data_IF_088445581799
#
_entry.id   IF_088445581799
#
_cell.length_a   1.000
_cell.length_b   1.000
_cell.length_c   1.000
_cell.angle_alpha   90.00
_cell.angle_beta   90.00
_cell.angle_gamma   90.00
#
_symmetry.space_group_name_H-M   'P 1'
#
loop_
_entity.id
_entity.type
_entity.pdbx_description
1 polymer ?
#
# COMPACT_ATOMS: atom_id res chain seq x y z
N UNK A 1 -6.24 -20.83 -3.94
CA UNK A 1 -5.55 -20.05 -3.46
C UNK A 1 -4.79 -18.94 -4.43
N UNK A 2 -4.94 -17.89 -4.71
CA UNK A 2 -4.21 -16.95 -5.49
C UNK A 2 -2.82 -17.37 -5.59
N UNK A 3 -1.99 -18.01 -6.77
CA UNK A 3 -0.74 -18.04 -6.67
C UNK A 3 0.63 -16.82 -6.48
N UNK A 4 1.40 -17.19 -5.99
CA UNK A 4 2.30 -15.99 -5.43
C UNK A 4 3.28 -15.71 -6.51
N UNK A 5 3.15 -14.02 -7.46
CA UNK A 5 3.28 -14.49 -9.08
C UNK A 5 5.02 -13.76 -9.01
N UNK A 6 5.42 -14.23 -9.75
CA UNK A 6 7.01 -14.37 -9.72
C UNK A 6 7.20 -13.86 -11.64
N UNK A 7 8.12 -12.73 -11.91
CA UNK A 7 8.44 -12.02 -12.63
C UNK A 7 10.18 -12.19 -12.82
N UNK A 8 10.19 -13.70 -14.19
CA UNK A 8 11.66 -14.14 -14.18
C UNK A 8 12.16 -12.93 -15.42
N UNK A 9 13.14 -12.48 -15.28
CA UNK A 9 13.90 -11.20 -16.59
C UNK A 9 15.57 -12.23 -16.88
N UNK A 10 15.42 -12.56 -18.14
CA UNK A 10 16.64 -13.47 -18.32
C UNK A 10 16.55 -13.27 -19.90
N UNK A 11 17.61 -13.06 -20.44
CA UNK A 11 18.04 -13.07 -22.20
C UNK A 11 18.05 -14.48 -22.84
N UNK A 12 19.06 -15.10 -22.32
CA UNK A 12 19.07 -16.76 -22.69
C UNK A 12 18.27 -17.68 -22.32
N UNK A 13 17.28 -17.79 -23.33
CA UNK A 13 16.23 -18.68 -23.95
C UNK A 13 16.00 -20.19 -22.73
N UNK A 14 17.29 -20.59 -23.14
CA UNK A 14 17.20 -22.04 -22.18
C UNK A 14 17.31 -21.81 -20.75
N UNK A 15 18.03 -21.11 -20.45
CA UNK A 15 17.87 -20.29 -18.93
C UNK A 15 16.73 -20.18 -18.35
N UNK A 16 16.16 -19.48 -19.38
CA UNK A 16 14.62 -18.78 -18.56
C UNK A 16 13.83 -19.31 -18.84
N UNK A 17 13.87 -20.60 -20.01
CA UNK A 17 12.94 -21.28 -19.70
C UNK A 17 12.84 -22.55 -18.41
N UNK A 18 13.93 -23.07 -18.06
CA UNK A 18 14.99 -24.34 -16.65
C UNK A 18 14.22 -23.42 -15.81
N UNK A 19 14.17 -22.12 -15.41
CA UNK A 19 14.02 -20.93 -14.12
C UNK A 19 12.36 -21.06 -14.23
N UNK A 20 11.51 -20.79 -15.18
CA UNK A 20 10.19 -20.77 -15.38
C UNK A 20 9.70 -22.10 -14.85
N UNK A 21 10.09 -23.24 -15.57
CA UNK A 21 10.08 -25.03 -15.42
C UNK A 21 9.88 -25.25 -13.66
N UNK A 22 11.19 -24.44 -13.11
CA UNK A 22 11.21 -24.97 -11.42
C UNK A 22 10.34 -24.25 -10.63
N UNK A 23 9.80 -23.03 -11.20
CA UNK A 23 8.91 -22.18 -10.33
C UNK A 23 7.68 -22.57 -10.26
N UNK A 24 7.92 -22.25 -12.06
CA UNK A 24 5.82 -23.12 -11.91
C UNK A 24 5.53 -24.88 -11.53
N UNK A 25 6.60 -25.47 -11.40
CA UNK A 25 6.57 -26.97 -10.41
C UNK A 25 6.29 -26.38 -9.04
N UNK A 26 6.91 -25.39 -8.10
CA UNK A 26 6.90 -25.15 -7.20
C UNK A 26 5.36 -24.15 -6.35
N UNK A 27 4.01 -24.04 -7.17
CA UNK A 27 3.05 -23.30 -7.36
C UNK A 27 3.10 -22.23 -7.66
N UNK A 28 4.51 -21.34 -7.94
CA UNK A 28 4.42 -19.92 -8.27
C UNK A 28 3.35 -19.86 -9.78
N UNK A 29 2.99 -18.23 -9.94
CA UNK A 29 2.56 -17.99 -11.27
C UNK A 29 3.53 -17.45 -11.50
N UNK A 30 4.27 -17.14 -12.73
CA UNK A 30 5.19 -17.19 -13.59
C UNK A 30 5.14 -16.15 -14.98
N UNK A 31 5.53 -15.25 -15.08
CA UNK A 31 6.07 -14.64 -16.40
C UNK A 31 6.88 -14.12 -16.47
N UNK A 32 7.81 -14.31 -17.81
CA UNK A 32 9.42 -14.04 -18.46
C UNK A 32 9.05 -12.92 -19.08
N UNK A 33 10.19 -12.17 -18.99
CA UNK A 33 10.62 -10.88 -20.01
C UNK A 33 12.23 -11.56 -20.56
N UNK A 34 12.82 -10.73 -22.09
CA UNK A 34 13.98 -11.54 -22.30
C UNK A 34 15.20 -9.78 -21.90
N UNK A 35 14.83 -9.01 -21.52
CA UNK A 35 15.60 -7.58 -20.79
C UNK A 35 14.32 -7.05 -20.03
N UNK A 36 15.33 -5.70 -19.18
CA UNK A 36 14.57 -4.93 -18.17
C UNK A 36 13.84 -4.02 -18.80
N UNK A 37 13.47 -3.89 -20.31
CA UNK A 37 12.78 -2.89 -20.79
C UNK A 37 11.29 -3.61 -20.99
N UNK A 38 11.34 -4.83 -21.46
CA UNK A 38 10.12 -5.98 -21.18
C UNK A 38 9.69 -6.10 -19.80
N UNK A 39 10.42 -6.36 -18.75
CA UNK A 39 9.86 -6.50 -17.62
C UNK A 39 9.37 -5.21 -17.13
N UNK A 40 9.70 -4.20 -17.07
CA UNK A 40 9.36 -2.70 -17.09
C UNK A 40 7.34 -2.63 -17.83
N UNK A 41 7.17 -3.45 -18.96
CA UNK A 41 5.87 -3.13 -19.47
C UNK A 41 5.05 -3.76 -18.63
N UNK A 42 5.18 -5.31 -18.06
CA UNK A 42 4.42 -6.20 -17.36
C UNK A 42 4.22 -6.09 -16.33
N UNK A 43 4.59 -5.06 -15.33
CA UNK A 43 5.37 -5.02 -13.79
C UNK A 43 3.85 -4.30 -13.40
N UNK A 44 2.83 -3.57 -14.44
CA UNK A 44 1.43 -2.67 -14.22
C UNK A 44 0.71 -3.73 -13.99
N UNK A 45 0.31 -4.69 -15.59
CA UNK A 45 -0.25 -5.89 -15.36
C UNK A 45 -0.19 -6.83 -14.71
N UNK A 46 0.72 -7.15 -14.11
CA UNK A 46 1.15 -8.46 -13.47
C UNK A 46 1.48 -8.06 -11.83
N UNK A 47 2.03 -7.09 -11.66
CA UNK A 47 2.23 -6.58 -10.06
C UNK A 47 3.03 -8.13 -9.08
N UNK A 48 3.77 -8.58 -9.85
CA UNK A 48 4.84 -9.72 -8.93
C UNK A 48 5.09 -9.18 -7.61
N UNK A 49 5.73 -10.31 -6.76
CA UNK A 49 5.72 -10.05 -5.52
C UNK A 49 7.32 -10.22 -5.58
N UNK A 50 7.73 -10.99 -6.62
CA UNK A 50 9.61 -11.42 -6.56
C UNK A 50 10.04 -10.75 -7.95
N UNK A 51 11.05 -10.79 -8.28
CA UNK A 51 11.67 -9.85 -9.27
C UNK A 51 12.65 -10.97 -9.73
N UNK A 52 12.98 -11.77 -10.70
CA UNK A 52 14.46 -12.59 -10.78
C UNK A 52 15.35 -12.21 -11.72
N UNK A 53 15.54 -11.44 -11.49
CA UNK A 53 16.51 -11.18 -12.56
C UNK A 53 18.41 -11.28 -13.16
N UNK A 54 18.39 -11.49 -14.26
CA UNK A 54 20.11 -11.99 -15.10
C UNK A 54 20.49 -10.64 -14.80
N UNK A 55 22.26 -10.02 -14.00
CA UNK A 55 22.33 -8.95 -14.04
C UNK A 55 23.20 -8.42 -15.83
N UNK A 56 23.27 -9.21 -16.22
CA UNK A 56 23.64 -8.86 -17.74
C UNK A 56 22.41 -9.62 -18.79
N UNK A 57 22.02 -8.47 -19.66
CA UNK A 57 21.27 -8.31 -20.86
C UNK A 57 21.03 -7.01 -21.30
N UNK A 58 20.45 -7.63 -22.41
CA UNK A 58 20.64 -6.74 -23.92
C UNK A 58 19.39 -5.11 -23.42
N UNK A 59 19.52 -4.10 -24.17
CA UNK A 59 18.68 -3.04 -23.80
C UNK A 59 18.72 -2.65 -22.57
N UNK A 60 18.63 -3.11 -21.16
CA UNK A 60 18.30 -3.17 -20.07
C UNK A 60 19.18 -3.77 -19.22
N UNK A 61 19.86 -3.33 -18.73
CA UNK A 61 20.71 -4.76 -17.59
C UNK A 61 19.56 -4.90 -16.27
N UNK A 62 20.05 -6.10 -15.82
CA UNK A 62 19.24 -6.24 -14.23
C UNK A 62 19.56 -4.94 -12.98
N UNK A 63 20.69 -4.26 -13.21
CA UNK A 63 21.17 -3.44 -12.40
C UNK A 63 20.23 -2.16 -12.72
N UNK A 64 20.11 -1.27 -13.80
CA UNK A 64 19.06 -0.84 -14.06
C UNK A 64 17.53 -0.90 -14.05
N UNK A 65 17.05 -1.62 -14.22
CA UNK A 65 16.26 -2.50 -13.85
C UNK A 65 15.43 -2.45 -12.23
N UNK A 66 16.58 -2.81 -11.67
CA UNK A 66 16.70 -2.48 -9.88
C UNK A 66 16.35 -1.17 -9.32
N UNK A 67 17.31 -0.38 -9.82
CA UNK A 67 17.14 0.83 -9.74
C UNK A 67 16.08 1.77 -10.47
N UNK A 68 15.27 1.37 -11.18
CA UNK A 68 13.86 1.77 -11.22
C UNK A 68 12.88 1.25 -11.05
N UNK A 69 12.59 -0.33 -10.44
CA UNK A 69 11.51 -0.54 -9.77
C UNK A 69 11.96 0.18 -8.31
N UNK A 70 13.14 -0.05 -7.74
CA UNK A 70 13.17 0.93 -6.16
C UNK A 70 13.03 2.12 -6.25
N UNK A 71 13.40 2.85 -7.28
CA UNK A 71 12.79 4.40 -6.92
C UNK A 71 11.71 4.79 -7.23
N UNK A 72 10.44 3.78 -7.40
CA UNK A 72 9.18 4.03 -7.78
C UNK A 72 7.75 3.28 -6.57
N UNK A 73 7.70 4.74 -6.42
CA UNK A 73 6.57 4.20 -5.03
C UNK A 73 6.07 3.15 -5.45
N UNK A 74 5.53 3.07 -6.31
CA UNK A 74 4.28 1.51 -6.65
C UNK A 74 5.04 0.66 -6.73
N UNK A 75 6.62 0.15 -6.85
CA UNK A 75 7.09 -1.04 -7.47
C UNK A 75 8.04 -1.47 -6.12
N UNK A 76 8.46 -0.09 -5.63
CA UNK A 76 9.53 -0.55 -4.51
C UNK A 76 9.78 -1.62 -3.61
N UNK A 77 8.65 -2.30 -3.31
CA UNK A 77 7.95 -3.17 -2.26
C UNK A 77 8.44 -4.51 -2.82
N UNK A 78 8.64 -4.76 -4.21
CA UNK A 78 8.44 -5.81 -4.83
C UNK A 78 10.18 -6.36 -4.81
N UNK A 79 10.03 -7.64 -4.05
CA UNK A 79 11.42 -8.26 -3.68
C UNK A 79 12.48 -8.51 -5.51
N UNK A 80 13.35 -8.17 -5.02
CA UNK A 80 14.59 -8.25 -6.27
C UNK A 80 15.90 -8.77 -6.08
N UNK A 81 15.88 -10.54 -6.81
CA UNK A 81 16.59 -10.91 -6.79
C UNK A 81 17.90 -10.75 -7.61
N UNK A 82 18.91 -10.46 -7.72
CA UNK A 82 19.85 -10.10 -8.95
C UNK A 82 20.84 -11.80 -9.09
N UNK A 83 20.58 -12.35 -10.40
CA UNK A 83 21.72 -13.64 -10.70
C UNK A 83 22.90 -12.84 -10.96
N UNK A 84 23.83 -13.11 -10.59
CA UNK A 84 25.10 -12.74 -11.30
C UNK A 84 26.10 -14.25 -12.06
N UNK A 85 27.15 -13.79 -13.04
CA UNK A 85 28.10 -14.98 -12.90
C UNK A 85 29.35 -14.10 -12.47
N UNK A 86 29.11 -12.94 -12.07
CA UNK A 86 30.24 -12.01 -10.85
C UNK A 86 29.90 -12.63 -9.41
N UNK A 87 31.48 -13.02 -8.83
CA UNK A 87 31.85 -13.28 -7.43
C UNK A 87 32.32 -12.43 -7.24
N UNK A 88 32.86 -11.56 -7.45
CA UNK A 88 33.86 -10.27 -6.99
C UNK A 88 32.78 -9.21 -5.92
N UNK A 89 33.89 -9.03 -4.96
CA UNK A 89 33.36 -8.67 -3.53
C UNK A 89 32.92 -7.05 -4.16
N UNK A 90 33.46 -6.37 -4.96
CA UNK A 90 33.11 -5.02 -5.76
C UNK A 90 31.67 -5.17 -6.36
N UNK A 91 31.62 -6.17 -7.46
CA UNK A 91 30.17 -6.30 -8.05
C UNK A 91 28.98 -6.51 -6.82
N UNK A 92 29.35 -6.92 -5.66
CA UNK A 92 28.54 -7.63 -4.88
C UNK A 92 27.79 -6.34 -4.13
N UNK A 93 29.00 -5.22 -3.50
CA UNK A 93 28.49 -4.38 -3.16
C UNK A 93 28.16 -2.94 -3.83
N UNK A 94 28.17 -3.80 -5.24
CA UNK A 94 27.46 -2.36 -6.43
C UNK A 94 26.21 -2.76 -6.67
N UNK A 95 26.12 -4.05 -6.48
CA UNK A 95 24.08 -4.42 -6.61
C UNK A 95 23.76 -4.15 -5.55
N UNK A 96 24.35 -4.60 -3.86
CA UNK A 96 23.53 -4.01 -2.33
C UNK A 96 23.07 -2.30 -2.47
N UNK A 97 24.13 -1.70 -2.97
CA UNK A 97 24.31 -0.11 -3.12
C UNK A 97 23.20 0.33 -4.19
N UNK A 98 22.85 -0.24 -5.12
CA UNK A 98 21.61 -0.12 -5.92
C UNK A 98 20.64 -0.53 -5.20
N UNK A 99 19.97 -1.06 -3.98
CA UNK A 99 18.61 -1.35 -3.43
C UNK A 99 18.43 -2.89 -3.96
N UNK A 100 19.05 -3.91 -4.52
CA UNK A 100 18.72 -5.33 -4.70
C UNK A 100 18.22 -6.13 -3.13
N UNK A 101 17.68 -6.33 -2.72
CA UNK A 101 17.15 -7.25 -2.06
C UNK A 101 17.79 -8.73 -1.73
N UNK A 102 18.17 -9.31 -2.79
CA UNK A 102 19.40 -10.19 -2.83
C UNK A 102 19.77 -10.59 -4.15
N UNK A 103 20.97 -11.09 -3.52
CA UNK A 103 21.85 -12.12 -4.95
C UNK A 103 22.24 -13.31 -5.45
N UNK A 104 22.22 -13.81 -6.05
CA UNK A 104 22.66 -15.58 -6.48
C UNK A 104 24.06 -15.61 -7.10
N UNK A 105 24.74 -16.36 -7.53
CA UNK A 105 26.21 -16.37 -8.15
C UNK A 105 25.48 -17.74 -9.25
N UNK A 106 25.78 -17.15 -9.97
CA UNK A 106 25.36 -18.53 -11.18
C UNK A 106 26.60 -19.60 -11.06
N UNK A 107 26.55 -21.04 -10.86
CA UNK A 107 25.53 -21.75 -11.13
C UNK A 107 24.58 -21.98 -9.96
N UNK A 108 23.35 -21.42 -10.15
CA UNK A 108 22.28 -21.08 -8.97
C UNK A 108 22.00 -22.59 -8.58
N UNK A 109 21.67 -22.97 -7.48
CA UNK A 109 21.44 -24.26 -7.02
C UNK A 109 19.64 -23.66 -6.52
N UNK A 110 18.62 -24.91 -7.24
CA UNK A 110 17.13 -24.40 -6.93
C UNK A 110 16.82 -24.81 -5.78
N UNK A 111 17.79 -25.10 -4.71
CA UNK A 111 17.08 -25.37 -3.40
C UNK A 111 17.05 -23.90 -2.92
N UNK A 112 18.42 -23.63 -3.20
CA UNK A 112 18.63 -21.80 -3.04
C UNK A 112 17.69 -21.06 -3.10
N UNK A 113 17.57 -20.97 -5.01
CA UNK A 113 16.40 -20.16 -5.26
C UNK A 113 15.02 -19.92 -4.83
N UNK A 114 14.82 -21.34 -4.85
CA UNK A 114 13.88 -21.51 -4.23
C UNK A 114 13.40 -20.80 -2.24
N UNK A 115 14.40 -21.30 -1.58
CA UNK A 115 14.40 -20.94 -0.31
C UNK A 115 14.39 -18.91 -0.38
N UNK A 116 15.40 -18.37 -1.35
CA UNK A 116 15.65 -16.81 -1.57
C UNK A 116 14.39 -16.34 -1.84
N UNK A 117 13.54 -17.20 -2.79
CA UNK A 117 12.07 -16.55 -3.14
C UNK A 117 11.16 -16.70 -2.06
N UNK A 118 10.98 -17.88 -1.11
CA UNK A 118 10.42 -17.84 -0.50
C UNK A 118 10.31 -16.73 0.49
N UNK A 119 10.99 -16.42 1.11
CA UNK A 119 12.04 -15.14 2.13
C UNK A 119 11.88 -14.24 1.78
N UNK A 120 11.70 -13.85 0.35
CA UNK A 120 11.45 -12.60 0.02
C UNK A 120 10.17 -12.42 -0.27
N UNK A 121 8.95 -13.43 -1.10
CA UNK A 121 7.39 -13.24 -1.17
C UNK A 121 7.13 -12.94 0.75
N UNK A 122 7.86 -13.56 1.84
CA UNK A 122 7.31 -12.74 3.40
C UNK A 122 7.76 -11.76 3.65
N UNK A 123 8.87 -11.38 3.14
CA UNK A 123 9.13 -9.74 3.38
C UNK A 123 8.09 -8.53 2.28
N UNK A 124 8.08 -9.32 1.24
CA UNK A 124 7.22 -8.42 0.78
C UNK A 124 5.80 -8.21 1.46
N UNK A 125 5.45 -9.31 1.75
CA UNK A 125 3.62 -9.67 2.24
C UNK A 125 4.32 -8.70 3.53
N UNK A 126 5.00 -8.50 4.44
CA UNK A 126 5.46 -7.99 5.68
C UNK A 126 5.11 -6.43 5.18
N UNK A 127 6.13 -6.08 4.51
CA UNK A 127 6.24 -4.52 3.95
C UNK A 127 5.13 -4.03 3.68
N UNK A 128 4.29 -4.73 2.85
CA UNK A 128 3.02 -4.09 2.57
C UNK A 128 2.06 -3.97 3.23
N UNK A 129 2.09 -5.36 4.31
CA UNK A 129 1.16 -4.93 5.59
C UNK A 129 1.03 -3.94 6.85
N UNK A 130 3.51 -3.23 6.93
CA UNK A 130 3.83 -2.48 7.61
C UNK A 130 2.78 -1.39 6.64
N UNK A 131 3.00 -0.75 5.69
CA UNK A 131 2.74 -0.07 4.67
C UNK A 131 1.14 0.30 4.98
N UNK A 132 0.25 -0.91 5.16
CA UNK A 132 -1.24 -0.48 5.30
C UNK A 132 -1.59 0.20 6.42
N UNK A 133 -0.86 -0.83 7.61
CA UNK A 133 -0.97 -0.17 9.12
C UNK A 133 -0.20 1.03 9.16
N UNK A 134 0.78 1.90 8.67
CA UNK A 134 1.18 3.32 8.76
C UNK A 134 -0.15 4.22 7.91
N UNK A 135 -0.53 3.67 7.04
CA UNK A 135 -1.68 4.20 6.27
C UNK A 135 -2.95 4.51 6.94
N UNK A 136 -3.30 3.30 7.74
CA UNK A 136 -4.34 3.32 8.53
C UNK A 136 -3.92 4.37 10.28
N UNK A 137 -3.00 4.23 10.17
CA UNK A 137 -2.99 4.79 11.81
C UNK A 137 -2.79 6.49 11.26
N UNK A 138 -2.43 7.00 10.28
CA UNK A 138 -2.44 8.37 9.90
C UNK A 138 -4.01 8.73 8.99
N UNK A 139 -4.51 7.75 8.54
CA UNK A 139 -6.11 8.14 8.89
C UNK A 139 -6.41 8.56 9.85
N UNK A 140 -6.31 7.42 11.30
CA UNK A 140 -7.23 7.70 12.18
C UNK A 140 -6.57 8.98 13.04
N UNK A 141 -5.45 9.18 12.77
CA UNK A 141 -4.78 10.73 13.68
C UNK A 141 -5.19 12.02 12.68
N UNK A 142 -5.51 11.64 11.39
CA UNK A 142 -6.55 12.60 10.65
C UNK A 142 -7.54 12.95 11.21
N UNK A 143 -8.43 11.53 11.64
CA UNK A 143 -9.99 11.70 11.87
C UNK A 143 -9.76 12.32 13.38
N UNK A 144 -9.51 11.75 13.89
CA UNK A 144 -9.34 12.88 15.46
C UNK A 144 -8.91 14.63 15.44
N UNK A 145 -8.04 14.63 14.62
CA UNK A 145 -7.67 16.17 14.00
C UNK A 145 -9.04 16.88 13.46
N UNK A 146 -9.61 16.31 12.90
CA UNK A 146 -10.36 16.81 11.81
C UNK A 146 -12.12 16.84 12.56
N UNK A 147 -11.69 15.84 13.97
CA UNK A 147 -13.34 16.04 14.78
C UNK A 147 -13.03 16.79 15.70
N UNK A 148 -11.58 17.22 16.46
CA UNK A 148 -11.26 18.36 16.92
C UNK A 148 -11.25 20.03 16.44
N UNK A 149 -11.06 20.08 15.49
CA UNK A 149 -11.53 20.74 14.52
C UNK A 149 -12.79 21.35 14.12
N UNK A 150 -13.62 20.34 14.17
CA UNK A 150 -15.53 20.55 14.09
C UNK A 150 -15.64 20.79 15.16
N UNK A 151 -15.39 20.14 16.19
CA UNK A 151 -16.19 20.16 17.53
C UNK A 151 -16.01 21.94 18.11
N UNK A 152 -14.70 22.15 18.15
CA UNK A 152 -14.09 24.02 18.11
C UNK A 152 -15.86 25.37 17.44
N UNK A 153 -15.80 25.19 15.95
CA UNK A 153 -17.21 26.00 15.63
C UNK A 153 -18.51 25.18 16.48
N UNK A 154 -18.67 24.23 16.66
CA UNK A 154 -19.82 23.43 16.91
C UNK A 154 -20.04 23.88 18.46
N UNK A 155 -19.06 23.96 18.97
CA UNK A 155 -19.73 23.84 20.61
C UNK A 155 -19.87 25.75 20.61
N UNK A 156 -19.19 26.26 19.53
CA UNK A 156 -19.16 28.07 19.77
C UNK A 156 -20.78 28.30 19.24
N UNK A 157 -21.31 27.56 18.26
CA UNK A 157 -23.08 27.77 17.60
C UNK A 157 -23.77 27.21 18.80
N UNK A 158 -23.62 26.06 19.35
CA UNK A 158 -24.09 26.03 20.61
C UNK A 158 -24.26 27.16 21.31
N UNK A 159 -22.76 27.61 22.02
CA UNK A 159 -22.92 28.68 22.91
C UNK A 159 -23.67 29.83 22.45
N UNK A 160 -23.79 30.39 20.91
CA UNK A 160 -24.52 31.21 20.65
C UNK A 160 -26.05 31.29 20.85
N UNK A 161 -26.05 29.65 20.31
CA UNK A 161 -27.70 29.61 20.02
C UNK A 161 -28.17 29.38 21.59
N UNK A 162 -27.72 29.06 22.55
CA UNK A 162 -28.40 29.03 23.89
C UNK A 162 -28.48 30.73 24.49
N UNK A 163 -27.29 31.44 24.12
CA UNK A 163 -27.19 32.87 24.08
C UNK A 163 -29.09 33.39 23.60
N UNK A 164 -28.74 32.90 22.47
CA UNK A 164 -30.31 33.74 21.73
C UNK A 164 -31.27 33.17 22.55
N UNK A 165 -31.21 32.23 22.80
CA UNK A 165 -32.47 31.63 23.36
C UNK A 165 -32.83 32.42 24.78
N UNK A 166 -31.37 32.59 25.82
CA UNK A 166 -31.68 33.31 26.85
C UNK A 166 -32.40 34.84 27.03
N UNK A 167 -31.78 35.64 25.60
CA UNK A 167 -32.13 37.08 25.16
C UNK A 167 -33.83 36.65 24.68
N UNK A 168 -34.34 35.70 23.96
CA UNK A 168 -35.62 35.64 23.71
C UNK A 168 -36.59 35.76 25.02
N UNK A 169 -35.92 35.18 25.53
CA UNK A 169 -36.80 34.76 27.24
C UNK A 169 -36.56 35.53 27.99
N UNK A 170 -35.91 36.46 28.36
CA UNK A 170 -35.83 37.68 28.87
C UNK A 170 -36.39 38.77 28.47
N UNK A 171 -36.26 39.07 26.79
CA UNK A 171 -37.44 39.53 25.82
C UNK A 171 -38.69 39.40 25.90
N UNK A 172 -39.40 37.89 26.35
CA UNK A 172 -40.88 37.41 26.61
C UNK A 172 -40.93 37.37 24.92
N UNK A 173 -39.99 37.17 23.86
CA UNK A 173 -39.95 36.87 22.47
C UNK A 173 -40.95 35.78 22.41
N UNK A 174 -41.42 34.98 21.96
CA UNK A 174 -41.89 33.82 21.35
C UNK A 174 -41.14 33.13 20.51
N UNK A 175 -40.29 31.95 20.74
CA UNK A 175 -39.36 31.21 19.96
C UNK A 175 -40.02 30.83 18.70
N UNK A 176 -39.55 30.85 17.30
CA UNK A 176 -39.98 29.80 16.59
C UNK A 176 -39.67 28.84 16.31
N UNK A 177 -39.91 28.03 16.95
CA UNK A 177 -39.94 26.12 17.60
C UNK A 177 -39.53 25.66 16.60
N UNK A 178 -40.03 25.74 15.23
CA UNK A 178 -39.18 24.89 14.54
C UNK A 178 -38.01 24.94 14.19
N UNK A 179 -37.84 26.20 13.61
CA UNK A 179 -36.00 26.28 13.27
C UNK A 179 -35.52 25.97 14.55
N UNK A 180 -35.12 26.58 15.81
CA UNK A 180 -35.17 26.18 16.80
C UNK A 180 -34.10 24.60 17.00
N UNK A 181 -35.33 23.74 16.45
CA UNK A 181 -35.35 22.24 16.76
C UNK A 181 -34.64 22.09 15.82
N UNK A 182 -35.03 22.21 14.68
CA UNK A 182 -34.32 21.86 13.23
C UNK A 182 -32.49 22.30 13.76
N UNK A 183 -32.16 23.15 14.11
CA UNK A 183 -30.89 23.73 14.14
C UNK A 183 -30.25 22.86 15.21
N UNK A 184 -31.06 22.52 16.56
CA UNK A 184 -30.47 21.98 17.17
C UNK A 184 -30.49 20.16 17.63
N UNK A 185 -31.38 19.76 16.65
CA UNK A 185 -31.46 18.56 16.24
C UNK A 185 -30.44 18.30 14.93
N UNK A 186 -29.91 19.03 13.72
CA UNK A 186 -28.77 19.40 13.23
C UNK A 186 -27.36 19.41 13.89
N UNK A 187 -27.11 20.19 15.13
CA UNK A 187 -26.23 20.30 15.96
C UNK A 187 -25.53 18.65 16.38
N UNK A 188 -27.00 18.17 17.11
CA UNK A 188 -26.94 17.36 17.95
C UNK A 188 -26.45 16.08 17.37
N UNK A 189 -26.92 15.81 15.97
CA UNK A 189 -26.39 14.77 15.03
C UNK A 189 -25.32 14.89 14.41
N UNK A 190 -24.37 16.26 13.88
CA UNK A 190 -23.76 16.58 13.60
C UNK A 190 -22.38 16.20 14.97
N UNK A 191 -22.56 16.40 16.26
CA UNK A 191 -21.59 16.09 17.28
C UNK A 191 -21.71 14.27 17.31
N UNK A 192 -22.75 14.16 17.43
CA UNK A 192 -22.75 12.21 17.30
C UNK A 192 -21.64 11.93 16.14
N UNK A 193 -21.47 12.32 14.97
CA UNK A 193 -21.29 11.92 13.98
C UNK A 193 -19.52 12.38 14.49
N UNK A 194 -19.00 13.34 14.67
CA UNK A 194 -18.02 13.65 15.24
C UNK A 194 -17.29 12.49 15.87
N UNK A 195 -18.02 12.83 17.47
CA UNK A 195 -17.54 11.67 18.15
C UNK A 195 -17.69 10.63 17.79
N UNK A 196 -18.19 9.80 16.96
CA UNK A 196 -17.83 8.43 16.42
C UNK A 196 -16.70 8.44 15.30
N UNK A 197 -16.77 9.40 14.40
CA UNK A 197 -15.41 9.73 14.26
C UNK A 197 -13.77 9.93 14.53
N UNK A 198 -13.79 10.32 16.12
CA UNK A 198 -12.83 10.63 16.85
C UNK A 198 -12.61 9.12 17.35
N UNK A 199 -13.83 8.32 17.93
CA UNK A 199 -14.13 7.13 18.36
C UNK A 199 -13.55 5.73 17.64
N UNK A 200 -13.24 6.12 16.54
CA UNK A 200 -12.82 5.03 15.57
C UNK A 200 -11.62 4.41 15.84
N UNK A 201 -11.99 3.36 16.44
CA UNK A 201 -10.90 2.01 17.20
C UNK A 201 -11.54 0.70 15.77
N UNK A 202 -10.33 0.53 14.94
CA UNK A 202 -10.68 -0.74 13.68
C UNK A 202 -11.72 -0.29 13.10
N UNK A 203 -11.62 0.49 12.03
CA UNK A 203 -12.42 0.80 10.84
C UNK A 203 -12.95 -0.58 9.96
N UNK A 204 -13.91 -1.05 10.43
CA UNK A 204 -14.37 -2.14 8.94
C UNK A 204 -14.92 -1.04 7.85
N UNK A 205 -14.14 -1.40 6.67
CA UNK A 205 -15.19 -0.63 5.16
C UNK A 205 -15.68 -1.38 5.23
N UNK A 206 -17.31 -1.23 4.20
CA UNK A 206 -17.80 -2.31 3.83
C UNK A 206 -18.35 -1.62 2.70
N UNK A 207 -17.93 -2.32 1.77
CA UNK A 207 -18.70 -2.05 0.00
C UNK A 207 -20.27 -1.79 0.18
N UNK A 208 -20.82 -0.24 0.12
CA UNK A 208 -21.29 0.32 -0.64
C UNK A 208 -22.21 0.61 -1.47
N UNK A 209 -21.45 0.62 -2.52
CA UNK A 209 -21.85 0.40 -4.02
C UNK A 209 -20.60 -0.83 -4.44
N UNK A 210 -20.62 -1.28 -5.82
CA UNK A 210 -19.54 -1.84 -6.33
C UNK A 210 -18.19 -0.79 -6.47
N UNK A 211 -18.62 0.55 -6.64
CA UNK A 211 -17.15 1.36 -6.93
C UNK A 211 -17.15 2.18 -5.40
N UNK A 212 -17.66 2.19 -4.91
CA UNK A 212 -17.68 2.79 -3.66
C UNK A 212 -17.66 2.07 -2.15
N UNK A 213 -16.86 2.25 -1.38
CA UNK A 213 -16.43 1.95 -0.04
C UNK A 213 -16.65 3.17 1.08
N UNK A 214 -17.46 2.22 2.23
CA UNK A 214 -17.81 3.39 3.33
C UNK A 214 -17.24 2.69 4.60
N UNK A 215 -17.12 3.30 5.33
CA UNK A 215 -16.41 3.26 7.00
C UNK A 215 -17.99 2.60 7.75
N UNK A 216 -17.73 2.03 8.01
CA UNK A 216 -18.86 1.42 9.28
C UNK A 216 -18.47 2.30 10.42
N UNK A 217 -19.38 3.32 10.37
CA UNK A 217 -19.13 3.72 11.96
C UNK A 217 -20.10 3.40 12.92
N UNK A 218 -20.67 2.63 14.13
CA UNK A 218 -21.07 2.07 14.92
C UNK A 218 -21.83 3.30 16.09
#
# INVERSE_FOLDING_TARGET
MDKDKILIVEDEEDTRFILERLLSKNDYEVKTANNGQEALQLLDSYMPKVVVADWTMPVMDGIELCNVIKKNDKYKLIYFILLTARASLKDRVTGLDIGADDFLVKPIENQELLARIRSGIRIHNLQNELKSIEHNKALVEMACTIGHQINNPLSSLIMSLKSLEAEMESAKMKKPDEDFYVINESIERIKKFVQALINLENPEIVSYTPDSKMLKIK
#
